data_IF_344629783680
#
_entry.id   IF_344629783680
#
_cell.length_a   1.000
_cell.length_b   1.000
_cell.length_c   1.000
_cell.angle_alpha   90.00
_cell.angle_beta   90.00
_cell.angle_gamma   90.00
#
_symmetry.space_group_name_H-M   'P 1'
#
loop_
_entity.id
_entity.type
_entity.pdbx_description
1 polymer ?
#
# COMPACT_ATOMS: atom_id res chain seq x y z
N UNK A 1 19.66 21.09 -21.55
CA UNK A 1 19.41 20.83 -20.14
C UNK A 1 17.45 21.71 -20.12
N UNK A 2 17.45 20.17 -19.64
CA UNK A 2 15.58 20.52 -19.39
C UNK A 2 15.44 21.05 -18.13
N UNK A 3 14.62 21.79 -18.12
CA UNK A 3 13.75 22.90 -16.88
C UNK A 3 12.81 22.31 -16.91
N UNK A 4 12.49 21.22 -15.37
CA UNK A 4 11.05 20.44 -15.51
C UNK A 4 10.30 21.81 -14.39
N UNK A 5 9.66 22.65 -15.21
CA UNK A 5 8.22 23.27 -14.97
C UNK A 5 7.13 22.33 -14.25
N UNK A 6 7.60 21.94 -13.39
CA UNK A 6 6.55 21.12 -12.25
C UNK A 6 5.15 22.21 -12.42
N UNK A 7 4.32 21.81 -12.93
CA UNK A 7 3.33 22.60 -12.40
C UNK A 7 2.70 22.91 -11.44
N UNK A 8 3.29 24.25 -10.84
CA UNK A 8 2.03 24.97 -9.09
C UNK A 8 1.15 25.50 -9.89
N UNK A 9 0.30 24.78 -10.36
CA UNK A 9 -1.39 25.12 -11.27
C UNK A 9 -2.17 23.92 -10.46
N UNK A 10 -2.69 23.76 -9.39
CA UNK A 10 -3.70 24.66 -9.13
C UNK A 10 -3.91 24.69 -7.77
N UNK A 11 -3.83 26.13 -6.98
CA UNK A 11 -4.00 26.31 -5.69
C UNK A 11 -5.76 25.58 -5.13
N UNK A 12 -6.04 24.70 -3.88
CA UNK A 12 -6.43 25.18 -3.08
C UNK A 12 -6.11 24.83 -1.68
N UNK A 13 -5.36 25.77 -0.94
CA UNK A 13 -6.21 25.68 0.62
C UNK A 13 -5.06 24.75 1.72
N UNK A 14 -4.21 24.60 1.17
CA UNK A 14 -3.09 23.32 2.05
C UNK A 14 -1.98 24.40 2.28
N UNK A 15 -0.98 24.29 3.43
CA UNK A 15 -0.06 24.90 3.72
C UNK A 15 0.90 23.29 3.66
N UNK A 16 1.89 23.67 2.58
CA UNK A 16 2.75 22.32 2.72
C UNK A 16 4.00 22.56 3.16
N UNK A 17 4.31 21.84 4.21
CA UNK A 17 5.72 21.93 4.62
C UNK A 17 6.87 21.52 3.02
N UNK A 18 7.37 22.26 3.15
CA UNK A 18 8.65 21.69 1.87
C UNK A 18 9.44 20.62 2.46
N UNK A 19 9.26 19.33 1.68
CA UNK A 19 9.37 18.18 2.03
C UNK A 19 11.22 18.11 2.01
N UNK A 20 11.28 18.15 2.60
CA UNK A 20 13.48 17.98 2.46
C UNK A 20 13.52 16.75 1.80
N UNK A 21 14.41 16.87 0.93
CA UNK A 21 14.85 15.12 -0.12
C UNK A 21 15.58 15.21 1.19
N UNK A 22 15.85 13.91 1.60
CA UNK A 22 16.62 13.34 2.93
C UNK A 22 17.31 12.51 2.02
N UNK A 23 19.04 12.84 1.84
CA UNK A 23 20.13 12.11 1.50
C UNK A 23 20.57 11.24 2.20
N UNK A 24 20.23 9.76 1.61
CA UNK A 24 20.16 8.63 2.70
C UNK A 24 21.42 7.74 2.49
N UNK A 25 21.98 8.94 1.66
CA UNK A 25 23.68 8.47 0.87
C UNK A 25 24.83 9.27 1.87
N UNK A 26 24.74 9.98 2.87
CA UNK A 26 25.25 11.00 3.74
C UNK A 26 24.98 10.09 5.22
N UNK A 27 25.99 9.86 5.85
CA UNK A 27 25.84 9.68 7.41
C UNK A 27 25.79 10.91 7.85
N UNK A 28 24.89 11.46 8.70
CA UNK A 28 24.43 12.04 9.91
C UNK A 28 24.35 11.67 11.72
N UNK A 29 24.17 12.48 11.99
CA UNK A 29 24.65 12.19 14.06
C UNK A 29 23.29 11.30 14.67
N UNK A 30 21.74 10.98 13.62
CA UNK A 30 21.02 10.69 14.11
C UNK A 30 21.72 9.22 13.31
N UNK A 31 22.10 9.14 12.02
CA UNK A 31 21.89 7.44 11.81
C UNK A 31 23.46 6.46 12.25
N UNK A 32 23.13 5.36 12.81
CA UNK A 32 23.75 4.56 13.28
C UNK A 32 23.51 2.85 12.69
N UNK A 33 22.98 2.67 11.61
CA UNK A 33 23.20 1.67 10.81
C UNK A 33 23.41 1.94 9.12
N UNK A 34 23.80 0.64 8.80
CA UNK A 34 23.75 1.21 7.09
C UNK A 34 23.77 0.05 6.40
N UNK A 35 22.43 0.05 5.28
CA UNK A 35 22.06 -0.54 4.15
C UNK A 35 22.70 -0.67 3.53
N UNK A 36 22.66 -1.45 2.51
CA UNK A 36 23.42 -1.97 1.09
C UNK A 36 22.71 -2.11 0.07
N UNK A 37 22.21 -1.64 -1.14
CA UNK A 37 21.50 -1.93 -2.02
C UNK A 37 21.95 -1.98 -3.35
N UNK A 38 22.34 -2.85 -3.95
CA UNK A 38 22.52 -2.43 -5.86
C UNK A 38 24.01 -1.90 -5.16
N UNK A 39 25.50 -1.78 -4.31
CA UNK A 39 26.43 -1.43 -4.37
C UNK A 39 26.19 -0.13 -3.06
N UNK A 40 25.02 0.63 -3.52
CA UNK A 40 24.57 2.07 -2.35
C UNK A 40 24.62 1.59 -1.60
N UNK A 41 25.24 3.20 -0.66
CA UNK A 41 25.01 2.94 0.91
C UNK A 41 23.96 3.98 1.30
N UNK A 42 22.86 3.20 2.11
CA UNK A 42 22.27 4.09 2.78
C UNK A 42 22.11 4.28 4.57
N UNK A 43 22.52 5.34 5.09
CA UNK A 43 22.53 5.77 6.47
C UNK A 43 21.71 6.02 7.02
N UNK A 44 20.80 5.10 8.02
CA UNK A 44 19.51 5.10 8.57
C UNK A 44 19.63 5.44 9.90
N UNK A 45 18.55 5.28 10.74
CA UNK A 45 18.64 4.84 12.21
C UNK A 45 17.59 4.01 12.85
N UNK A 46 18.53 2.45 12.86
CA UNK A 46 18.21 1.07 13.40
C UNK A 46 17.07 1.63 14.14
N UNK A 47 17.12 2.61 15.14
CA UNK A 47 15.98 2.40 16.33
C UNK A 47 14.67 2.96 15.12
N UNK A 48 14.45 4.38 14.59
CA UNK A 48 12.98 4.41 13.80
C UNK A 48 12.88 3.44 13.32
N UNK A 49 13.64 2.74 12.20
CA UNK A 49 13.06 1.28 11.80
C UNK A 49 12.89 0.13 12.07
N UNK A 50 13.32 -0.19 13.48
CA UNK A 50 12.79 -1.07 14.40
C UNK A 50 11.30 -1.03 14.78
N UNK A 51 11.14 0.34 15.35
CA UNK A 51 10.02 0.65 15.78
C UNK A 51 8.63 0.47 14.83
N UNK A 52 9.23 0.79 13.65
CA UNK A 52 8.36 0.57 12.73
C UNK A 52 8.01 -0.50 11.68
N UNK A 53 8.75 -1.34 11.77
CA UNK A 53 9.58 -2.60 10.89
C UNK A 53 9.67 -3.97 11.98
N UNK A 54 8.99 -5.05 11.80
CA UNK A 54 9.25 -6.15 12.61
C UNK A 54 10.60 -6.82 11.88
N UNK A 55 10.67 -6.96 10.68
CA UNK A 55 11.83 -7.39 9.90
C UNK A 55 13.19 -6.31 10.32
N UNK A 56 13.27 -4.91 10.29
CA UNK A 56 14.42 -4.10 10.81
C UNK A 56 14.66 -4.45 12.43
N UNK A 57 13.71 -4.34 12.90
CA UNK A 57 13.89 -4.91 14.56
C UNK A 57 14.59 -6.26 14.63
N UNK A 58 13.95 -7.59 13.58
CA UNK A 58 15.08 -8.30 14.15
C UNK A 58 16.43 -8.59 13.20
N UNK A 59 16.08 -7.61 12.45
CA UNK A 59 17.90 -7.72 11.47
C UNK A 59 19.05 -6.88 12.53
N UNK A 60 18.66 -5.68 13.35
CA UNK A 60 19.20 -4.83 14.08
C UNK A 60 19.41 -5.55 15.30
N UNK A 61 18.33 -5.96 15.78
CA UNK A 61 18.45 -6.23 17.51
C UNK A 61 17.73 -7.87 17.91
N UNK A 62 17.97 -8.68 16.58
CA UNK A 62 17.48 -10.24 16.74
C UNK A 62 18.53 -11.18 16.77
N UNK A 63 20.11 -10.77 16.60
CA UNK A 63 20.93 -11.91 16.68
C UNK A 63 22.24 -11.29 18.06
N UNK A 64 22.74 -12.51 18.26
CA UNK A 64 24.20 -12.00 19.55
C UNK A 64 25.19 -11.85 18.55
N UNK A 65 25.22 -11.54 17.23
CA UNK A 65 26.23 -10.76 16.72
C UNK A 65 25.81 -9.42 16.49
N UNK A 66 26.72 -8.73 17.37
CA UNK A 66 26.51 -6.78 17.52
C UNK A 66 26.55 -6.35 16.13
N UNK A 67 25.52 -5.93 15.41
CA UNK A 67 24.94 -5.42 14.00
C UNK A 67 25.85 -4.14 14.07
N UNK A 68 26.22 -3.16 15.18
CA UNK A 68 26.54 -1.88 15.38
C UNK A 68 27.53 -1.39 14.64
N UNK A 69 28.22 -2.14 13.69
CA UNK A 69 28.75 -2.04 12.80
C UNK A 69 28.77 -2.28 11.66
N UNK A 70 28.02 -3.32 11.13
CA UNK A 70 28.09 -4.25 10.09
C UNK A 70 27.06 -3.33 8.81
N UNK A 71 27.60 -3.21 7.83
CA UNK A 71 26.70 -2.79 6.63
C UNK A 71 25.51 -4.23 6.49
N UNK A 72 24.57 -3.84 6.35
CA UNK A 72 24.06 -5.41 5.74
C UNK A 72 23.26 -4.92 4.12
N UNK A 73 23.36 -5.88 3.74
CA UNK A 73 22.86 -5.85 2.43
C UNK A 73 20.96 -6.28 2.17
N UNK A 74 20.73 -5.53 1.50
CA UNK A 74 18.98 -5.85 1.33
C UNK A 74 19.08 -6.45 -0.21
N UNK A 75 18.87 -7.98 -0.67
CA UNK A 75 18.22 -8.07 -2.09
C UNK A 75 16.94 -7.93 -2.32
N UNK A 76 17.22 -7.84 -4.02
CA UNK A 76 15.47 -7.62 -4.36
C UNK A 76 14.89 -6.39 -3.89
N UNK A 77 15.70 -5.22 -3.77
CA UNK A 77 14.77 -3.67 -3.33
C UNK A 77 15.78 -3.06 -4.26
N UNK A 78 15.47 -2.26 -5.02
CA UNK A 78 15.85 -1.02 -5.81
C UNK A 78 16.22 -0.18 -4.86
N UNK A 79 17.50 1.06 -5.23
CA UNK A 79 17.31 2.29 -4.13
C UNK A 79 16.73 3.10 -4.17
N UNK A 80 15.49 3.19 -5.78
CA UNK A 80 14.55 4.59 -5.35
C UNK A 80 13.49 3.85 -4.42
N UNK A 81 13.00 2.53 -4.50
CA UNK A 81 12.34 1.95 -3.79
C UNK A 81 12.12 2.10 -2.18
N UNK A 82 13.48 1.82 -2.20
CA UNK A 82 14.00 1.54 -0.53
C UNK A 82 13.92 3.68 -0.20
N UNK A 83 14.19 4.40 -0.93
CA UNK A 83 14.58 5.62 -0.41
C UNK A 83 12.99 6.11 -0.50
N UNK A 84 11.97 5.85 -1.17
CA UNK A 84 10.43 5.92 -1.08
C UNK A 84 10.31 5.56 0.48
N UNK A 85 10.28 4.15 0.77
CA UNK A 85 10.18 3.78 2.03
C UNK A 85 10.60 4.34 3.43
N UNK A 86 11.99 5.02 3.32
CA UNK A 86 13.22 5.40 4.16
C UNK A 86 11.66 6.78 4.52
N UNK A 87 11.97 7.87 3.50
CA UNK A 87 10.92 8.76 3.29
C UNK A 87 9.65 8.70 4.34
N UNK A 88 9.11 7.55 4.17
CA UNK A 88 7.75 7.18 4.60
C UNK A 88 7.96 7.09 5.93
N UNK A 89 8.82 5.66 6.12
CA UNK A 89 9.07 5.25 7.89
C UNK A 89 9.89 6.72 8.48
N UNK A 90 10.81 7.33 8.27
CA UNK A 90 10.87 8.53 9.14
C UNK A 90 10.18 9.69 8.92
N UNK A 91 8.58 9.48 8.40
CA UNK A 91 7.48 10.36 8.40
C UNK A 91 8.37 11.97 7.61
N UNK A 92 9.39 11.88 7.11
CA UNK A 92 9.73 12.94 5.88
C UNK A 92 9.03 12.76 4.76
N UNK A 93 8.32 12.13 4.40
CA UNK A 93 7.48 12.19 3.20
C UNK A 93 5.61 11.40 3.60
N UNK A 94 4.82 12.15 3.10
CA UNK A 94 3.71 11.66 3.41
C UNK A 94 3.23 10.55 2.27
N UNK A 95 2.61 9.08 3.06
CA UNK A 95 1.84 8.67 1.71
C UNK A 95 0.88 8.88 0.96
N UNK A 96 1.25 8.14 -0.01
CA UNK A 96 0.75 8.82 -1.64
C UNK A 96 -0.12 7.78 -2.44
N UNK A 97 -0.97 7.58 -3.14
CA UNK A 97 -1.80 6.63 -3.70
C UNK A 97 -1.54 6.29 -4.96
N UNK A 98 -0.63 6.90 -5.89
CA UNK A 98 0.09 6.90 -6.74
C UNK A 98 1.00 6.32 -6.89
N UNK A 99 1.65 5.94 -5.31
CA UNK A 99 3.31 5.08 -4.91
C UNK A 99 2.20 3.76 -4.00
N UNK A 100 0.85 3.71 -3.98
CA UNK A 100 0.37 2.80 -3.06
C UNK A 100 0.90 1.00 -3.69
N UNK A 101 0.93 0.97 -4.76
CA UNK A 101 1.53 -0.57 -5.11
C UNK A 101 2.86 -0.74 -4.41
N UNK A 102 3.90 -0.24 -4.65
CA UNK A 102 4.99 -0.07 -4.77
C UNK A 102 5.15 -0.25 -2.87
N UNK A 103 4.29 0.61 -2.14
CA UNK A 103 4.54 0.71 -0.78
C UNK A 103 4.09 -0.39 -0.09
N UNK A 104 2.71 -1.20 -0.26
CA UNK A 104 1.83 -2.13 -0.05
C UNK A 104 3.05 -3.12 -0.34
N UNK A 105 3.71 -3.70 -1.54
CA UNK A 105 4.70 -4.30 -1.59
C UNK A 105 5.72 -4.45 -0.44
N UNK A 106 6.31 -3.26 -0.24
CA UNK A 106 7.28 -2.54 0.85
C UNK A 106 7.14 -2.84 2.03
N UNK A 107 6.02 -2.57 2.36
CA UNK A 107 5.17 -2.98 3.88
C UNK A 107 5.01 -4.12 4.00
N UNK A 108 4.91 -5.27 3.52
CA UNK A 108 4.19 -6.16 3.64
C UNK A 108 5.58 -7.20 3.65
N UNK A 109 6.28 -6.83 2.49
CA UNK A 109 7.81 -7.38 2.54
C UNK A 109 8.55 -7.02 3.81
N UNK A 110 8.59 -6.02 4.63
CA UNK A 110 9.31 -5.40 5.33
C UNK A 110 8.59 -5.54 6.91
N UNK A 111 7.46 -6.07 6.70
CA UNK A 111 6.41 -6.53 8.16
C UNK A 111 6.48 -4.80 8.74
N UNK A 112 6.06 -3.61 8.14
CA UNK A 112 5.57 -3.00 8.66
C UNK A 112 3.69 -2.40 8.64
N UNK A 113 3.65 -2.84 9.67
CA UNK A 113 2.26 -3.04 9.98
C UNK A 113 1.54 -1.57 9.92
N UNK A 114 1.94 -0.48 10.55
CA UNK A 114 1.50 0.41 10.99
C UNK A 114 1.83 1.21 9.46
N UNK A 115 1.92 0.77 8.34
CA UNK A 115 2.74 1.39 6.87
C UNK A 115 1.68 0.99 6.38
N UNK A 116 0.68 -0.46 6.68
CA UNK A 116 0.11 -1.19 5.86
C UNK A 116 -1.47 -0.74 6.57
N UNK A 117 -1.82 -0.24 7.64
CA UNK A 117 -2.80 0.19 8.48
C UNK A 117 -3.07 1.57 7.92
N UNK A 118 -1.86 2.50 7.48
CA UNK A 118 -2.32 3.79 6.65
C UNK A 118 -2.44 3.79 5.22
N UNK A 119 -1.71 2.83 4.83
CA UNK A 119 -2.08 2.57 2.97
C UNK A 119 -3.47 1.91 2.95
N UNK A 120 -4.25 1.22 3.45
CA UNK A 120 -5.70 0.49 4.10
C UNK A 120 -6.53 1.41 3.91
N UNK A 121 -6.19 2.41 5.27
CA UNK A 121 -7.25 3.35 5.77
C UNK A 121 -7.12 4.59 4.26
N UNK A 122 -6.17 4.97 3.50
CA UNK A 122 -5.86 6.18 2.39
C UNK A 122 -6.76 5.49 1.08
N UNK A 123 -6.44 3.88 0.87
CA UNK A 123 -7.47 3.32 -0.29
C UNK A 123 -8.87 2.90 0.01
N UNK A 124 -8.79 3.05 1.23
CA UNK A 124 -10.60 2.81 1.75
C UNK A 124 -11.31 3.93 1.63
N UNK A 125 -10.57 5.58 1.91
CA UNK A 125 -11.38 6.24 1.64
C UNK A 125 -11.34 6.91 -0.18
N UNK A 126 -10.33 6.72 -0.62
CA UNK A 126 -10.66 6.88 -2.07
C UNK A 126 -11.71 6.05 -2.51
N UNK A 127 -12.22 4.64 -1.69
CA UNK A 127 -12.95 4.17 -1.99
C UNK A 127 -14.46 4.61 -2.27
N UNK A 128 -14.93 5.67 -1.27
CA UNK A 128 -15.98 6.46 -1.00
C UNK A 128 -16.87 7.23 -2.13
N UNK A 129 -15.78 7.29 -3.21
CA UNK A 129 -16.43 7.86 -4.55
C UNK A 129 -15.54 7.79 -5.77
N UNK A 130 -15.68 5.84 -5.79
CA UNK A 130 -15.21 4.75 -6.65
C UNK A 130 -15.85 4.27 -7.56
N UNK A 131 -15.94 4.54 -8.76
CA UNK A 131 -17.41 3.62 -9.19
C UNK A 131 -16.45 2.61 -10.21
N UNK A 132 -15.44 2.76 -10.95
CA UNK A 132 -14.46 1.90 -11.66
C UNK A 132 -14.63 0.87 -11.09
N UNK A 133 -14.90 0.20 -12.13
CA UNK A 133 -14.62 -1.39 -11.57
C UNK A 133 -13.33 -2.17 -11.95
N UNK A 134 -12.32 -1.55 -12.85
CA UNK A 134 -11.10 -1.79 -12.55
C UNK A 134 -10.27 -1.34 -11.34
N UNK A 135 -10.65 -0.27 -10.58
CA UNK A 135 -9.98 0.01 -9.00
C UNK A 135 -10.57 -0.51 -8.46
N UNK A 136 -11.93 -1.09 -8.59
CA UNK A 136 -12.38 -1.96 -7.51
C UNK A 136 -11.83 -3.21 -7.46
N UNK A 137 -11.61 -3.71 -8.48
CA UNK A 137 -11.36 -5.15 -8.67
C UNK A 137 -9.69 -5.04 -8.46
N UNK A 138 -8.76 -4.17 -8.82
CA UNK A 138 -7.22 -3.54 -8.19
C UNK A 138 -7.12 -3.81 -6.66
N UNK A 139 -8.21 -3.13 -5.73
CA UNK A 139 -8.00 -3.10 -4.85
C UNK A 139 -8.82 -4.43 -3.73
N UNK A 140 -9.32 -5.16 -4.51
CA UNK A 140 -9.66 -6.47 -4.14
C UNK A 140 -8.81 -7.50 -3.92
N UNK A 141 -8.09 -7.06 -5.20
CA UNK A 141 -6.84 -8.02 -5.44
C UNK A 141 -5.34 -7.97 -4.52
N UNK A 142 -5.63 -6.48 -4.43
CA UNK A 142 -4.29 -5.82 -3.58
C UNK A 142 -5.03 -6.69 -1.60
N UNK A 143 -6.05 -6.18 -1.28
CA UNK A 143 -6.60 -6.22 0.15
C UNK A 143 -5.88 -8.24 0.05
N UNK A 144 -6.27 -8.82 -0.87
CA UNK A 144 -6.15 -10.57 -0.45
C UNK A 144 -4.91 -10.14 -0.65
N UNK A 145 -3.97 -9.77 -1.33
CA UNK A 145 -3.08 -10.06 -1.70
C UNK A 145 -2.05 -9.55 0.06
N UNK A 146 -2.31 -8.71 0.32
CA UNK A 146 -1.45 -8.24 1.63
C UNK A 146 -1.95 -8.01 2.58
N UNK A 147 -3.45 -8.84 2.72
CA UNK A 147 -3.85 -9.02 3.79
C UNK A 147 -4.96 -7.58 4.82
N UNK A 148 -5.32 -6.73 3.89
CA UNK A 148 -6.12 -5.31 3.74
C UNK A 148 -7.38 -5.80 4.47
N UNK A 149 -7.76 -6.32 5.74
CA UNK A 149 -9.46 -7.09 5.90
C UNK A 149 -9.95 -6.15 6.13
N UNK A 150 -10.24 -4.24 6.33
CA UNK A 150 -10.84 -3.54 6.39
C UNK A 150 -11.14 -2.93 4.61
N UNK A 151 -10.10 -3.14 4.10
CA UNK A 151 -10.03 -2.68 2.79
C UNK A 151 -10.98 -3.87 2.25
N UNK A 152 -10.79 -4.72 1.90
CA UNK A 152 -11.18 -5.92 1.50
C UNK A 152 -13.20 -6.13 1.73
N UNK A 153 -13.55 -5.90 2.99
CA UNK A 153 -14.79 -5.46 3.87
C UNK A 153 -15.53 -4.66 2.91
N UNK A 154 -14.76 -3.44 3.17
CA UNK A 154 -15.67 -1.99 2.47
C UNK A 154 -15.92 -2.38 0.92
N UNK A 155 -14.58 -2.75 0.06
CA UNK A 155 -15.09 -3.11 -1.35
C UNK A 155 -15.97 -4.06 -1.29
N UNK A 156 -16.01 -5.60 -0.89
CA UNK A 156 -16.90 -6.42 -1.02
C UNK A 156 -18.52 -6.14 -0.04
N UNK A 157 -18.63 -4.88 0.27
CA UNK A 157 -20.08 -4.63 1.19
C UNK A 157 -20.65 -3.19 -0.15
N UNK A 158 -19.79 -3.24 -1.29
CA UNK A 158 -20.70 -2.34 -2.18
C UNK A 158 -22.12 -3.19 -2.72
N UNK A 159 -22.32 -2.49 -3.97
CA UNK A 159 -23.93 -3.39 -4.58
C UNK A 159 -23.24 -3.09 -6.18
N UNK A 160 -23.04 -4.66 -6.30
CA UNK A 160 -22.65 -5.22 -7.24
C UNK A 160 -23.53 -5.74 -8.50
N UNK A 161 -23.69 -5.28 -9.72
CA UNK A 161 -24.85 -5.37 -10.48
C UNK A 161 -23.99 -6.62 -11.79
N UNK A 162 -25.12 -7.64 -12.13
CA UNK A 162 -24.34 -8.46 -13.73
C UNK A 162 -23.53 -7.99 -14.29
N UNK A 163 -24.12 -5.96 -14.54
CA UNK A 163 -23.39 -5.80 -15.45
C UNK A 163 -22.10 -5.44 -15.05
N UNK A 164 -21.47 -5.08 -13.78
CA UNK A 164 -20.20 -4.73 -12.98
C UNK A 164 -19.81 -5.24 -12.91
N UNK A 165 -20.04 -6.91 -12.55
CA UNK A 165 -19.45 -7.70 -12.73
C UNK A 165 -18.74 -8.83 -14.79
N UNK A 166 -19.43 -8.11 -15.21
CA UNK A 166 -19.28 -8.91 -16.53
C UNK A 166 -17.75 -7.72 -17.15
N UNK A 167 -17.95 -6.39 -16.64
CA UNK A 167 -17.20 -6.12 -16.77
C UNK A 167 -15.71 -6.07 -16.28
N UNK A 168 -15.66 -6.40 -15.15
CA UNK A 168 -14.77 -7.21 -13.85
C UNK A 168 -13.81 -8.25 -14.49
N UNK A 169 -14.63 -8.97 -14.90
CA UNK A 169 -14.27 -10.12 -15.68
C UNK A 169 -13.56 -9.91 -16.69
N UNK A 170 -13.49 -8.83 -17.49
CA UNK A 170 -12.56 -8.52 -18.70
C UNK A 170 -11.49 -8.01 -18.51
N UNK A 171 -11.48 -7.06 -16.87
CA UNK A 171 -9.80 -6.67 -16.46
C UNK A 171 -8.98 -6.95 -16.20
N UNK A 172 -8.13 -7.20 -16.32
CA UNK A 172 -6.68 -7.72 -16.45
C UNK A 172 -6.79 -8.48 -14.87
N UNK A 173 -7.60 -7.52 -14.20
CA UNK A 173 -6.81 -8.12 -11.97
C UNK A 173 -8.09 -9.27 -12.15
N UNK A 174 -8.47 -9.78 -12.92
CA UNK A 174 -9.88 -10.96 -12.76
C UNK A 174 -9.32 -12.05 -12.23
N UNK A 175 -7.51 -12.46 -13.13
CA UNK A 175 -6.92 -13.97 -12.55
C UNK A 175 -6.19 -13.89 -11.77
N UNK A 176 -6.02 -12.22 -11.17
CA UNK A 176 -5.40 -12.35 -9.57
C UNK A 176 -5.96 -11.92 -8.83
N UNK A 177 -7.55 -12.18 -8.75
CA UNK A 177 -8.60 -12.55 -8.00
C UNK A 177 -8.51 -13.80 -7.43
N UNK A 178 -8.32 -13.96 -5.47
CA UNK A 178 -8.69 -15.73 -5.40
C UNK A 178 -10.05 -15.86 -5.37
N UNK A 179 -9.69 -17.01 -5.54
CA UNK A 179 -11.10 -18.10 -5.78
C UNK A 179 -12.25 -17.76 -4.72
N UNK A 180 -11.67 -17.46 -3.18
CA UNK A 180 -12.80 -17.61 -2.31
C UNK A 180 -13.80 -16.13 -2.70
N UNK A 181 -12.64 -15.07 -2.84
CA UNK A 181 -13.35 -13.31 -3.26
C UNK A 181 -13.98 -13.52 -4.26
N UNK A 182 -13.43 -14.29 -5.58
CA UNK A 182 -14.27 -14.79 -6.67
C UNK A 182 -15.83 -15.04 -6.20
N UNK A 183 -16.02 -16.00 -5.74
CA UNK A 183 -17.15 -16.33 -5.38
C UNK A 183 -18.16 -16.17 -4.34
N UNK A 184 -17.31 -14.80 -3.69
CA UNK A 184 -18.42 -14.12 -3.02
C UNK A 184 -18.75 -13.07 -3.59
N UNK A 185 -18.19 -12.53 -4.74
CA UNK A 185 -18.65 -11.29 -5.27
C UNK A 185 -19.85 -12.12 -6.09
N UNK A 186 -19.47 -13.29 -6.83
CA UNK A 186 -21.00 -13.94 -7.57
C UNK A 186 -21.83 -14.48 -6.86
N UNK A 187 -21.93 -14.55 -5.30
CA UNK A 187 -22.53 -14.74 -4.96
C UNK A 187 -23.68 -13.72 -4.29
N UNK A 188 -23.00 -12.44 -4.54
CA UNK A 188 -23.94 -11.17 -3.81
C UNK A 188 -24.62 -10.72 -4.77
N UNK A 189 -24.72 -11.14 -5.99
CA UNK A 189 -25.91 -11.09 -7.25
C UNK A 189 -27.12 -12.22 -7.25
N UNK A 190 -26.55 -13.41 -6.16
CA UNK A 190 -27.81 -14.18 -6.22
C UNK A 190 -28.69 -13.69 -4.95
N UNK A 191 -27.71 -12.95 -4.06
CA UNK A 191 -28.89 -12.65 -3.03
C UNK A 191 -29.62 -11.23 -3.08
N UNK A 192 -29.67 -10.42 -4.35
CA UNK A 192 -30.21 -9.30 -4.63
C UNK A 192 -31.56 -9.36 -5.07
N UNK A 193 -31.55 -11.23 -6.48
CA UNK A 193 -32.73 -11.84 -6.76
C UNK A 193 -33.48 -12.16 -5.92
N UNK A 194 -33.18 -12.45 -4.31
CA UNK A 194 -34.14 -13.73 -3.95
C UNK A 194 -34.88 -12.33 -2.94
N UNK A 195 -34.08 -11.59 -2.85
CA UNK A 195 -35.12 -10.38 -2.14
C UNK A 195 -36.29 -9.71 -3.35
N UNK A 196 -35.82 -9.50 -4.31
CA UNK A 196 -37.07 -9.45 -5.36
C UNK A 196 -37.75 -10.36 -5.27
N UNK A 197 -37.80 -11.54 -5.85
CA UNK A 197 -38.19 -12.43 -5.56
C UNK A 197 -39.58 -12.57 -4.45
N UNK A 198 -39.03 -12.48 -3.38
CA UNK A 198 -39.83 -12.43 -1.92
C UNK A 198 -40.63 -11.62 -1.94
N UNK A 199 -39.99 -10.29 -2.10
CA UNK A 199 -41.41 -8.97 -2.74
C UNK A 199 -42.53 -9.10 -3.60
N UNK A 200 -42.58 -9.59 -4.16
CA UNK A 200 -43.23 -10.01 -5.26
C UNK A 200 -44.71 -11.07 -5.04
N UNK A 201 -44.05 -11.74 -3.97
CA UNK A 201 -45.04 -12.50 -3.46
C UNK A 201 -45.53 -12.42 -2.12
N UNK A 202 -45.29 -11.61 -1.31
CA UNK A 202 -45.78 -10.71 -0.74
C UNK A 202 -46.73 -9.31 -0.59
N UNK A 203 -47.02 -9.10 -1.62
CA UNK A 203 -48.05 -7.93 -2.60
C UNK A 203 -48.80 -8.90 -3.46
N UNK A 204 -49.25 -10.20 -3.22
CA UNK A 204 -50.25 -10.92 -4.32
C UNK A 204 -50.98 -11.33 -2.88
#
# INVERSE_FOLDING_TARGET
RVEIRIAVLTLEAGKFRKLSLVNWNEKTRRTDGVLLVGGNKFFVSRQTLSMQSNFFKKLFFGGANDTAHSEVELENVNANDLTLLLNILHRMAPVTLHKAEILLELAHRFGCSMLLDDLENILADEFSYEEDEEIILRNLCWSNKYGLHFLKHQYMSGDFTVETLTKMKRSKYWKDLDEATARELVNALFKERQFEDDSEEEEK
#
